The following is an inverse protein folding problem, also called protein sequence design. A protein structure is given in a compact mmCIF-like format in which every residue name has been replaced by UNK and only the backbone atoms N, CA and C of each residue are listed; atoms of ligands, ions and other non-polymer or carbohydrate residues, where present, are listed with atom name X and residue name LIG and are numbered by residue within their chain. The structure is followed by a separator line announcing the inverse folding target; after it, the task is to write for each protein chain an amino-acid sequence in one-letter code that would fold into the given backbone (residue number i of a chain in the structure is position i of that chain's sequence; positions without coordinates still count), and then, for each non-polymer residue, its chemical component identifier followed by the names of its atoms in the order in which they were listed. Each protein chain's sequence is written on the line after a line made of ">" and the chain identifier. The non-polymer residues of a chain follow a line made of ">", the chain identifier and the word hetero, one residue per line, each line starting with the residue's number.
data_IF_758570027725
#
_entry.id   IF_758570027725
#
_cell.length_a   1.000
_cell.length_b   1.000
_cell.length_c   1.000
_cell.angle_alpha   90.00
_cell.angle_beta   90.00
_cell.angle_gamma   90.00
#
_symmetry.space_group_name_H-M   'P 1'
#
loop_
_entity.id
_entity.type
_entity.pdbx_description
1 polymer ?
#
# COMPACT_ATOMS: atom_id res chain seq x y z
N UNK A 1 -21.52 3.94 6.04
CA UNK A 1 -21.15 3.59 5.25
C UNK A 1 -19.76 3.88 4.36
N UNK A 2 -19.24 2.80 3.58
CA UNK A 2 -18.09 2.88 3.17
C UNK A 2 -18.24 3.26 1.16
N UNK A 3 -17.57 4.00 0.85
CA UNK A 3 -17.65 4.08 -0.41
C UNK A 3 -16.32 4.50 -0.97
N UNK A 4 -15.98 3.98 -2.21
CA UNK A 4 -14.76 4.00 -2.73
C UNK A 4 -14.98 4.97 -4.00
N UNK A 5 -14.57 6.46 -3.47
CA UNK A 5 -14.15 7.13 -4.38
C UNK A 5 -13.18 7.89 -5.17
N UNK A 6 -12.46 7.01 -5.46
CA UNK A 6 -11.52 6.96 -6.62
C UNK A 6 -10.37 5.76 -6.47
N UNK A 7 -9.63 5.31 -7.68
CA UNK A 7 -8.62 4.22 -7.55
C UNK A 7 -7.85 4.87 -8.66
N UNK A 8 -6.14 5.02 -8.48
CA UNK A 8 -5.17 5.54 -9.41
C UNK A 8 -4.43 4.34 -8.96
N UNK A 9 -2.94 4.88 -9.32
CA UNK A 9 -1.63 4.24 -9.53
C UNK A 9 -0.92 5.30 -9.34
N UNK A 10 0.03 4.60 -8.70
CA UNK A 10 1.48 5.81 -8.54
C UNK A 10 2.34 6.13 -9.92
N UNK A 11 2.19 5.52 -10.63
CA UNK A 11 2.62 5.42 -12.05
C UNK A 11 3.99 5.42 -12.25
N UNK A 12 4.29 4.54 -11.10
CA UNK A 12 5.67 4.07 -10.53
C UNK A 12 6.48 5.50 -9.87
N UNK A 13 8.41 4.85 -10.29
CA UNK A 13 8.97 6.27 -9.71
C UNK A 13 9.08 7.07 -10.77
N UNK A 14 9.50 8.31 -10.49
CA UNK A 14 9.51 8.84 -9.04
C UNK A 14 8.67 9.23 -8.34
N UNK A 15 7.38 8.75 -9.15
CA UNK A 15 6.22 8.80 -7.75
C UNK A 15 5.37 10.21 -8.38
N UNK A 16 5.92 11.06 -9.12
CA UNK A 16 4.56 12.17 -9.29
C UNK A 16 3.45 12.25 -9.50
N UNK A 17 2.89 11.16 -9.53
CA UNK A 17 1.58 10.92 -9.91
C UNK A 17 0.92 10.71 -8.20
N UNK A 18 1.30 10.17 -7.44
CA UNK A 18 1.25 10.42 -6.22
C UNK A 18 0.93 11.82 -5.35
N UNK A 19 1.56 13.21 -6.44
CA UNK A 19 0.92 14.41 -6.02
C UNK A 19 -0.50 14.70 -6.20
N UNK A 20 -0.36 14.55 -7.77
CA UNK A 20 -2.15 14.73 -8.56
C UNK A 20 -2.30 14.11 -7.99
N UNK A 21 -2.67 12.63 -7.59
CA UNK A 21 -3.73 11.41 -7.42
C UNK A 21 -4.18 11.80 -6.10
N UNK A 22 -3.19 12.18 -4.90
CA UNK A 22 -3.33 12.93 -3.90
C UNK A 22 -4.65 13.95 -3.67
N UNK A 23 -4.27 14.85 -4.47
CA UNK A 23 -4.96 16.25 -4.87
C UNK A 23 -6.64 16.34 -5.17
N UNK A 24 -6.46 14.87 -6.42
CA UNK A 24 -7.79 14.54 -6.93
C UNK A 24 -8.52 13.87 -6.35
N UNK A 25 -7.94 12.66 -5.54
CA UNK A 25 -8.94 11.79 -4.43
C UNK A 25 -9.57 12.91 -3.37
N UNK A 26 -8.33 13.78 -2.23
CA UNK A 26 -8.95 14.59 -1.24
C UNK A 26 -10.17 15.49 -2.03
N UNK A 27 -10.38 15.93 -3.12
CA UNK A 27 -10.75 17.01 -4.14
C UNK A 27 -12.19 16.23 -4.03
N UNK A 28 -12.53 14.73 -4.42
CA UNK A 28 -13.20 14.51 -4.58
C UNK A 28 -14.03 13.34 -3.00
N UNK A 29 -13.26 14.33 -1.98
CA UNK A 29 -14.10 13.81 -0.87
C UNK A 29 -13.25 12.54 0.16
N UNK A 30 -12.26 11.90 -0.63
CA UNK A 30 -11.56 10.70 0.15
C UNK A 30 -10.74 11.17 1.18
N UNK A 31 -11.58 10.66 2.45
CA UNK A 31 -10.75 11.05 3.95
C UNK A 31 -9.86 10.20 4.27
N UNK A 32 -9.59 9.49 3.14
CA UNK A 32 -8.51 8.02 4.02
C UNK A 32 -7.85 7.17 2.24
N UNK A 33 -6.83 7.90 1.98
CA UNK A 33 -6.19 7.04 0.86
C UNK A 33 -5.34 5.53 1.29
N UNK A 34 -5.77 4.69 0.54
CA UNK A 34 -5.21 3.57 0.93
C UNK A 34 -3.88 3.15 -0.24
N UNK A 35 -2.83 2.71 0.39
CA UNK A 35 -1.85 2.49 -0.72
C UNK A 35 -1.75 0.77 -0.43
N UNK A 36 -1.76 0.34 -2.13
CA UNK A 36 -2.43 -0.91 -2.22
C UNK A 36 -0.80 -1.75 -1.70
N UNK A 37 -1.22 -3.16 -1.37
CA UNK A 37 -0.14 -4.44 -0.95
C UNK A 37 0.15 -4.28 -1.60
N UNK A 38 0.43 -4.31 -3.15
CA UNK A 38 1.49 -4.38 -4.04
C UNK A 38 2.66 -3.27 -3.91
N UNK A 39 2.48 -2.45 -3.22
CA UNK A 39 3.80 -1.20 -2.63
C UNK A 39 4.29 -2.02 -1.62
N UNK A 40 3.66 -3.18 -0.94
CA UNK A 40 4.69 -3.70 -0.34
C UNK A 40 5.56 -5.06 -0.55
N UNK A 41 4.66 -5.63 -1.09
CA UNK A 41 5.58 -7.22 -1.92
C UNK A 41 5.08 -6.79 -3.71
N UNK A 42 5.93 -5.81 -3.94
CA UNK A 42 6.45 -5.84 -5.34
C UNK A 42 7.06 -6.27 -5.67
N UNK A 43 7.49 -6.20 -6.98
CA UNK A 43 8.97 -7.06 -7.57
C UNK A 43 9.37 -5.39 -8.34
N UNK A 44 10.52 -5.19 -7.73
CA UNK A 44 10.99 -4.61 -6.06
C UNK A 44 9.64 -4.05 -5.61
N UNK A 45 9.30 -4.15 -3.95
CA UNK A 45 8.98 -3.49 -3.01
C UNK A 45 9.28 -1.90 -3.04
N UNK A 46 7.98 -1.25 -3.23
CA UNK A 46 8.44 0.09 -3.12
C UNK A 46 9.36 0.50 -1.86
N UNK A 47 10.60 1.12 -2.57
CA UNK A 47 11.30 1.69 -1.19
C UNK A 47 11.07 2.72 -0.76
N UNK A 48 9.53 3.99 -1.37
CA UNK A 48 9.14 5.32 -0.92
C UNK A 48 8.05 5.06 -0.72
N UNK A 49 7.45 3.92 0.09
CA UNK A 49 6.29 4.17 0.57
C UNK A 49 6.63 5.07 2.05
N UNK A 50 6.85 5.16 2.96
CA UNK A 50 6.77 5.99 3.90
C UNK A 50 7.05 6.96 3.40
N UNK A 51 7.63 7.68 2.66
CA UNK A 51 8.07 8.94 2.01
C UNK A 51 6.13 9.32 1.51
N UNK A 52 5.55 8.80 0.70
CA UNK A 52 3.96 8.68 0.34
C UNK A 52 3.27 8.79 1.19
N UNK A 53 3.47 7.97 1.96
CA UNK A 53 2.31 8.04 3.56
C UNK A 53 2.74 9.60 4.11
N UNK A 54 4.23 10.20 4.52
CA UNK A 54 4.45 11.71 4.72
C UNK A 54 4.00 12.38 3.94
N UNK A 55 4.11 11.91 2.87
CA UNK A 55 3.54 13.44 1.37
C UNK A 55 2.48 13.47 1.92
N UNK A 56 1.21 12.74 2.01
CA UNK A 56 -0.09 12.76 1.71
C UNK A 56 -0.37 13.11 3.01
N UNK A 57 0.13 12.71 4.07
CA UNK A 57 -0.51 13.23 5.32
C UNK A 57 0.07 14.91 5.69
N UNK A 58 1.20 14.84 5.25
CA UNK A 58 1.63 16.06 5.38
C UNK A 58 0.34 17.12 4.48
N UNK A 59 0.25 17.34 3.15
CA UNK A 59 -0.26 18.02 2.12
C UNK A 59 -1.60 18.01 2.37
N UNK A 60 -2.72 17.03 2.85
CA UNK A 60 -3.74 17.23 2.72
C UNK A 60 -4.31 16.19 4.09
N UNK A 61 -4.99 16.67 4.80
CA UNK A 61 -6.08 16.49 5.84
C UNK A 61 -6.57 15.01 5.72
N UNK A 62 -5.92 13.90 5.42
CA UNK A 62 -6.48 12.56 5.33
C UNK A 62 -5.57 11.74 5.31
N UNK A 63 -6.11 10.32 6.28
CA UNK A 63 -5.33 9.47 7.08
C UNK A 63 -4.79 8.50 5.71
N UNK A 64 -3.55 8.02 5.84
CA UNK A 64 -2.87 7.02 4.73
C UNK A 64 -3.25 5.88 5.56
N UNK A 65 -3.34 4.88 4.92
CA UNK A 65 -3.07 2.99 5.21
C UNK A 65 -2.63 2.60 4.21
N UNK A 66 -1.53 1.85 4.68
CA UNK A 66 -0.52 0.98 3.83
C UNK A 66 -1.29 -0.57 4.11
N UNK A 67 -1.16 -1.49 3.20
CA UNK A 67 -2.17 -2.62 2.50
C UNK A 67 -3.94 -2.36 2.51
N UNK A 68 -4.07 -3.07 1.47
CA UNK A 68 -5.73 -3.20 0.75
C UNK A 68 -6.09 -4.59 1.46
N UNK A 69 -5.17 -5.96 1.07
CA UNK A 69 -5.69 -7.00 0.98
C UNK A 69 -4.31 -7.89 1.38
N UNK A 70 -4.86 -9.13 2.69
CA UNK A 70 -3.69 -10.51 1.99
C UNK A 70 -3.02 -10.69 1.59
N UNK A 71 -1.76 -10.94 1.33
CA UNK A 71 -1.01 -11.57 0.57
C UNK A 71 -1.73 -13.01 0.50
N UNK A 72 -1.49 -13.52 -0.85
CA UNK A 72 -1.65 -15.24 -0.66
C UNK A 72 -0.34 -16.11 -0.30
N UNK A 73 -0.53 -17.34 -0.25
CA UNK A 73 0.85 -17.67 0.40
C UNK A 73 1.89 -18.03 -0.26
N UNK A 74 1.61 -17.73 -1.95
CA UNK A 74 2.72 -17.87 -2.65
C UNK A 74 3.90 -16.63 -2.66
N UNK A 75 2.89 -15.33 -2.41
CA UNK A 75 3.41 -14.48 -1.86
C UNK A 75 4.04 -14.15 -0.81
N UNK A 76 3.90 -14.93 0.71
CA UNK A 76 4.88 -14.87 1.56
C UNK A 76 5.45 -16.19 1.18
N UNK A 77 5.67 -16.81 0.45
CA UNK A 77 6.74 -18.22 0.46
C UNK A 77 8.05 -17.09 -0.61
N UNK A 78 7.68 -16.64 -1.62
CA UNK A 78 8.62 -15.98 -2.30
C UNK A 78 9.13 -14.95 -2.06
N UNK A 79 8.62 -13.75 -1.05
CA UNK A 79 9.08 -12.95 -0.51
C UNK A 79 9.82 -12.83 0.84
N UNK A 80 9.55 -14.15 1.42
CA UNK A 80 10.28 -14.76 2.60
C UNK A 80 11.54 -15.32 1.86
N UNK A 81 11.66 -16.11 0.90
CA UNK A 81 13.09 -16.13 -0.03
C UNK A 81 14.07 -15.21 -0.88
N UNK A 82 12.90 -14.10 -1.31
CA UNK A 82 13.99 -12.70 -1.12
C UNK A 82 14.64 -12.10 -0.03
N UNK A 83 13.92 -12.39 0.56
CA UNK A 83 14.83 -11.75 2.24
C UNK A 83 13.67 -9.89 2.14
N UNK A 84 12.68 -10.01 1.37
CA UNK A 84 12.08 -8.73 1.35
C UNK A 84 11.21 -8.39 3.12
N UNK A 85 10.95 -9.20 4.01
CA UNK A 85 10.76 -8.88 4.85
C UNK A 85 11.74 -8.30 6.47
N UNK A 86 13.51 -8.58 5.87
CA UNK A 86 13.95 -8.04 6.88
C UNK A 86 14.46 -6.85 5.97
N UNK A 87 13.63 -5.76 5.02
CA UNK A 87 14.04 -4.27 5.25
C UNK A 87 12.90 -3.66 5.45
N UNK A 88 13.27 -2.21 5.69
CA UNK A 88 12.22 -1.90 6.96
C UNK A 88 10.75 -1.08 6.28
N UNK A 89 10.45 -0.52 4.70
CA UNK A 89 9.47 -0.06 4.73
C UNK A 89 8.20 -1.44 4.57
N UNK A 90 8.71 -2.49 4.50
CA UNK A 90 8.00 -3.73 4.16
C UNK A 90 7.70 -4.54 5.31
N UNK A 91 8.47 -4.50 6.56
CA UNK A 91 8.58 -5.14 7.74
C UNK A 91 7.11 -4.15 8.50
N UNK A 92 7.17 -3.38 8.85
CA UNK A 92 6.46 -2.36 9.52
C UNK A 92 4.92 -2.68 8.73
N UNK A 93 5.10 -3.07 7.73
CA UNK A 93 3.45 -3.29 7.40
C UNK A 93 2.97 -4.45 7.17
N UNK A 94 3.64 -5.84 7.64
CA UNK A 94 3.79 -6.93 7.61
C UNK A 94 1.95 -7.36 8.16
N UNK A 95 1.70 -6.61 9.33
CA UNK A 95 0.82 -6.91 9.95
C UNK A 95 -0.81 -6.74 9.30
N UNK A 96 -0.62 -5.30 8.54
CA UNK A 96 -1.48 -5.45 7.52
C UNK A 96 -2.00 -6.48 6.36
N UNK A 97 -0.51 -7.29 5.86
CA UNK A 97 -0.97 -7.77 4.56
C UNK A 97 -0.72 -9.50 4.93
N UNK A 98 -0.45 -9.55 6.06
CA UNK A 98 -0.68 -10.82 6.29
C UNK A 98 -1.65 -11.87 6.78
N UNK A 99 -2.59 -11.77 7.53
CA UNK A 99 -3.83 -11.89 8.29
C UNK A 99 -3.67 -13.27 8.53
N UNK A 100 -5.02 -13.78 8.55
CA UNK A 100 -4.76 -15.15 9.02
C UNK A 100 -4.20 -16.18 7.87
N UNK A 101 -4.21 -17.68 8.17
CA UNK A 101 -3.75 -18.56 6.80
C UNK A 101 -5.05 -19.04 6.14
N UNK A 102 -6.54 -19.03 6.66
CA UNK A 102 -7.43 -19.21 6.56
C UNK A 102 -8.31 -17.99 5.07
N UNK A 103 -7.77 -16.79 5.64
CA UNK A 103 -8.06 -15.71 5.31
C UNK A 103 -7.20 -15.41 3.39
N UNK A 104 -6.03 -16.13 3.80
CA UNK A 104 -4.62 -16.07 2.91
C UNK A 104 -4.91 -16.72 1.67
N UNK A 105 -5.78 -18.31 1.95
CA UNK A 105 -5.84 -19.10 1.03
C UNK A 105 -7.27 -18.51 0.26
N UNK A 106 -8.18 -17.59 0.33
CA UNK A 106 -8.79 -17.08 -0.44
C UNK A 106 -7.93 -16.03 -1.16
N UNK A 107 -6.98 -16.13 -1.69
CA UNK A 107 -6.45 -14.92 -2.19
C UNK A 107 -5.37 -15.64 -3.36
N UNK A 108 -5.03 -17.06 -3.32
CA UNK A 108 -4.39 -17.70 -3.41
C UNK A 108 -4.69 -18.64 -5.43
#
# INVERSE_FOLDING_TARGET
>A
DLELVGYTTCDGCPGGNVEYAGAELVKNGAEVIHLATGLVVGYPPCPYIDTFVTFLEKRYPVKVIVGTHPIPPSYLDMHTHLGTFETSPAKEYLSNILSDAVTREKYA
#
